data_IF_760903178922
#
_entry.id   IF_760903178922
#
_cell.length_a   1.000
_cell.length_b   1.000
_cell.length_c   1.000
_cell.angle_alpha   90.00
_cell.angle_beta   90.00
_cell.angle_gamma   90.00
#
_symmetry.space_group_name_H-M   'P 1'
#
loop_
_entity.id
_entity.type
_entity.pdbx_description
1 polymer ?
#
# COMPACT_ATOMS: atom_id res chain seq x y z
N UNK A 1 10.89 -12.19 25.85
CA UNK A 1 9.27 -11.17 26.04
C UNK A 1 8.91 -9.83 27.17
N UNK A 2 10.08 -9.28 27.48
CA UNK A 2 9.93 -8.38 28.41
C UNK A 2 9.76 -6.89 27.37
N UNK A 3 10.18 -6.54 26.05
CA UNK A 3 9.90 -5.55 25.40
C UNK A 3 8.25 -5.46 24.87
N UNK A 4 7.95 -6.42 24.25
CA UNK A 4 6.37 -6.65 24.04
C UNK A 4 5.50 -6.37 24.92
N UNK A 5 6.15 -6.52 26.03
CA UNK A 5 4.56 -6.21 27.42
C UNK A 5 4.73 -4.48 27.44
N UNK A 6 5.46 -4.15 27.03
CA UNK A 6 6.08 -2.67 27.36
C UNK A 6 5.82 -1.44 26.35
N UNK A 7 6.01 -2.39 25.14
CA UNK A 7 5.79 -1.42 23.79
C UNK A 7 4.16 -1.72 22.97
N UNK A 8 3.58 -2.55 23.73
CA UNK A 8 2.66 -2.85 22.57
C UNK A 8 1.88 -1.78 22.36
N UNK A 9 0.43 -1.57 21.53
CA UNK A 9 -0.62 -0.39 21.38
C UNK A 9 -1.61 -1.17 22.35
N UNK A 10 -2.10 0.20 23.32
CA UNK A 10 -2.77 0.41 24.34
C UNK A 10 -4.56 0.31 23.46
N UNK A 11 -5.58 0.15 24.15
CA UNK A 11 -6.59 0.52 24.03
C UNK A 11 -6.88 2.23 23.59
N UNK A 12 -7.12 2.61 22.52
CA UNK A 12 -7.26 4.22 21.79
C UNK A 12 -6.40 4.69 21.40
N UNK A 13 -4.73 4.09 21.74
CA UNK A 13 -3.54 4.93 20.57
C UNK A 13 -4.06 4.21 18.64
N UNK A 14 -3.63 5.06 18.52
CA UNK A 14 -3.61 5.35 17.24
C UNK A 14 -1.90 4.93 16.41
N UNK A 15 -2.35 4.22 15.92
CA UNK A 15 -0.96 3.65 14.61
C UNK A 15 -0.95 4.35 13.46
N UNK A 16 0.19 4.52 12.90
CA UNK A 16 1.03 5.62 11.44
C UNK A 16 1.32 4.89 10.85
N UNK A 17 1.54 4.69 9.35
CA UNK A 17 2.17 4.39 8.43
C UNK A 17 2.75 5.17 7.59
N UNK A 18 4.13 5.24 7.44
CA UNK A 18 4.57 6.58 6.30
C UNK A 18 5.24 6.13 5.09
N UNK A 19 5.13 6.29 4.11
CA UNK A 19 6.11 6.00 2.86
C UNK A 19 6.16 7.00 1.93
N UNK A 20 7.27 7.55 1.71
CA UNK A 20 7.53 8.56 0.85
C UNK A 20 8.56 7.86 -0.65
N UNK A 21 8.78 8.09 -1.39
CA UNK A 21 9.14 7.84 -2.52
C UNK A 21 9.71 8.94 -3.47
N UNK A 22 10.64 9.43 -3.38
CA UNK A 22 11.66 10.50 -4.63
C UNK A 22 12.30 9.81 -5.22
N UNK A 23 11.78 10.41 -6.86
CA UNK A 23 11.95 9.93 -7.86
C UNK A 23 12.71 11.40 -8.55
N UNK A 24 13.83 11.22 -9.52
CA UNK A 24 14.76 12.58 -10.18
C UNK A 24 14.53 11.47 -11.77
N UNK A 25 13.81 12.42 -12.34
CA UNK A 25 13.38 12.18 -13.59
C UNK A 25 14.17 13.16 -14.41
N UNK A 26 14.41 12.19 -15.77
CA UNK A 26 15.47 13.38 -17.04
C UNK A 26 14.06 13.52 -18.39
N UNK A 27 13.70 14.43 -18.62
CA UNK A 27 12.45 14.53 -19.85
C UNK A 27 12.98 13.98 -20.87
N UNK A 28 12.85 14.23 -21.92
CA UNK A 28 13.46 14.21 -23.26
C UNK A 28 13.53 15.43 -23.60
N UNK A 29 13.09 16.58 -23.49
CA UNK A 29 13.68 17.97 -23.28
C UNK A 29 15.23 18.24 -22.92
N UNK A 30 15.23 17.35 -21.91
CA UNK A 30 16.45 17.18 -21.41
C UNK A 30 16.41 17.91 -20.17
N UNK A 31 15.55 18.12 -19.59
CA UNK A 31 14.84 18.96 -17.86
C UNK A 31 15.04 17.65 -17.07
N UNK A 32 15.31 18.56 -15.61
CA UNK A 32 15.30 17.32 -14.83
C UNK A 32 14.12 17.67 -13.79
N UNK A 33 13.76 16.86 -13.75
CA UNK A 33 11.95 16.89 -12.99
C UNK A 33 12.80 16.38 -11.36
N UNK A 34 11.85 16.66 -10.50
CA UNK A 34 11.92 16.06 -9.30
C UNK A 34 10.23 15.41 -8.77
N UNK A 35 9.83 14.42 -8.80
CA UNK A 35 8.68 13.81 -8.59
C UNK A 35 8.66 13.02 -6.76
N UNK A 36 7.87 13.35 -6.29
CA UNK A 36 7.56 12.82 -5.09
C UNK A 36 6.32 12.32 -4.57
N UNK A 37 5.83 11.16 -4.40
CA UNK A 37 4.75 9.82 -4.21
C UNK A 37 5.25 9.89 -2.98
N UNK A 38 4.12 10.39 -1.89
CA UNK A 38 4.32 10.69 -0.52
C UNK A 38 2.76 9.62 -0.11
N UNK A 39 2.75 8.55 0.51
CA UNK A 39 2.00 8.08 1.78
C UNK A 39 1.91 8.24 3.19
N UNK A 40 0.80 8.90 3.82
CA UNK A 40 0.42 9.02 5.10
C UNK A 40 -0.89 8.24 5.57
N UNK A 41 -0.96 6.87 6.14
CA UNK A 41 -1.78 6.84 6.55
C UNK A 41 -2.21 6.52 7.74
N UNK A 42 -3.07 6.86 8.87
CA UNK A 42 -3.57 6.36 10.26
C UNK A 42 -4.61 5.44 10.65
N UNK A 43 -4.87 4.92 11.68
CA UNK A 43 -5.83 4.34 12.14
C UNK A 43 -7.08 5.38 12.37
N UNK A 44 -8.34 4.88 11.95
CA UNK A 44 -9.64 5.55 12.26
C UNK A 44 -9.85 4.87 13.64
N UNK A 45 -10.91 6.04 14.01
CA UNK A 45 -11.73 6.14 15.33
C UNK A 45 -12.24 4.69 15.25
N UNK A 46 -12.21 3.27 16.34
CA UNK A 46 -12.91 2.09 15.98
C UNK A 46 -12.88 1.07 14.95
N UNK A 47 -11.55 1.29 14.00
CA UNK A 47 -11.56 0.68 13.11
C UNK A 47 -9.75 -0.24 13.33
N UNK A 48 -9.76 -0.97 12.00
CA UNK A 48 -8.70 -1.75 11.99
C UNK A 48 -7.25 -0.75 12.13
N UNK A 49 -6.11 -0.66 12.51
CA UNK A 49 -4.79 -0.56 12.28
C UNK A 49 -4.36 -0.17 11.22
N UNK A 50 -3.96 0.53 10.67
CA UNK A 50 -3.42 1.06 9.53
C UNK A 50 -2.46 -0.39 8.75
N UNK A 51 -1.44 -0.39 9.24
CA UNK A 51 -1.15 -1.53 8.81
C UNK A 51 -1.44 -2.97 8.62
N UNK A 52 -2.59 -3.44 9.45
CA UNK A 52 -3.27 -4.21 8.72
C UNK A 52 -4.35 -3.88 7.65
N UNK A 53 -4.89 -2.42 6.90
CA UNK A 53 -5.58 -2.23 6.11
C UNK A 53 -4.16 -2.52 5.07
N UNK A 54 -3.13 -1.59 4.91
CA UNK A 54 -2.13 -1.99 4.08
C UNK A 54 -1.81 -3.08 3.82
N UNK A 55 -1.44 -4.05 4.42
CA UNK A 55 -0.85 -5.53 4.11
C UNK A 55 -2.08 -6.42 3.95
N UNK A 56 -3.04 -6.55 4.72
CA UNK A 56 -4.42 -7.28 4.32
C UNK A 56 -5.16 -7.02 3.58
N UNK A 57 -5.27 -6.00 3.25
CA UNK A 57 -6.22 -5.39 1.62
C UNK A 57 -5.32 -6.09 0.54
N UNK A 58 -4.25 -5.78 0.64
CA UNK A 58 -3.13 -6.01 -0.46
C UNK A 58 -3.21 -8.00 -0.79
N UNK A 59 -3.29 -8.47 0.49
CA UNK A 59 -3.31 -10.08 0.51
C UNK A 59 -4.32 -10.56 0.13
N UNK A 60 -5.89 -9.78 0.68
CA UNK A 60 -7.13 -10.35 -0.05
C UNK A 60 -7.21 -9.51 -1.42
N UNK A 61 -6.62 -8.75 -2.09
CA UNK A 61 -7.14 -8.34 -3.49
C UNK A 61 -6.31 -9.12 -4.01
N UNK A 62 -5.07 -9.87 -3.90
CA UNK A 62 -4.22 -10.35 -4.35
C UNK A 62 -4.63 -11.79 -5.04
N UNK A 63 -5.67 -12.52 -3.88
CA UNK A 63 -6.28 -13.44 -3.76
C UNK A 63 -7.72 -13.50 -4.82
N UNK A 64 -7.85 -12.12 -5.02
CA UNK A 64 -9.66 -12.03 -5.58
C UNK A 64 -9.01 -11.84 -6.50
N UNK A 65 -7.71 -11.04 -7.27
CA UNK A 65 -7.41 -11.60 -8.32
C UNK A 65 -7.20 -12.33 -9.24
N UNK A 66 -6.53 -13.48 -8.56
CA UNK A 66 -6.39 -15.22 -9.07
C UNK A 66 -7.93 -15.42 -9.59
N UNK A 67 -8.85 -15.38 -8.30
CA UNK A 67 -10.06 -16.11 -8.33
C UNK A 67 -11.29 -15.39 -9.42
N UNK A 68 -10.77 -13.94 -9.76
CA UNK A 68 -10.95 -13.63 -11.31
C UNK A 68 -10.56 -14.00 -12.37
N UNK A 69 -9.49 -14.55 -12.38
CA UNK A 69 -8.60 -14.97 -13.71
C UNK A 69 -8.22 -13.61 -14.51
N UNK A 70 -7.86 -12.68 -13.51
CA UNK A 70 -7.17 -11.49 -13.90
C UNK A 70 -5.63 -11.74 -14.14
N UNK A 71 -5.11 -12.52 -13.10
CA UNK A 71 -3.42 -13.48 -13.22
C UNK A 71 -3.85 -14.30 -13.93
N UNK A 72 -3.66 -14.76 -15.11
CA UNK A 72 -3.52 -16.35 -15.50
C UNK A 72 -2.30 -17.01 -15.32
N UNK A 73 -1.21 -16.03 -14.98
CA UNK A 73 0.12 -17.06 -15.34
C UNK A 73 0.37 -18.04 -13.98
N UNK A 74 1.11 -19.23 -14.31
CA UNK A 74 0.88 -20.42 -13.22
C UNK A 74 2.50 -20.11 -12.94
N UNK A 75 2.34 -20.81 -11.42
CA UNK A 75 4.20 -20.98 -10.61
C UNK A 75 4.21 -19.46 -9.57
N UNK A 76 5.67 -20.04 -9.38
CA UNK A 76 5.86 -18.41 -8.05
C UNK A 76 5.75 -17.25 -9.34
N UNK A 77 5.17 -16.24 -8.62
CA UNK A 77 4.72 -14.91 -9.13
C UNK A 77 5.24 -13.64 -7.86
N UNK A 78 6.47 -13.40 -8.07
CA UNK A 78 7.21 -12.39 -7.17
C UNK A 78 6.81 -11.27 -7.36
N UNK A 79 6.86 -10.50 -9.23
CA UNK A 79 6.57 -9.08 -9.22
C UNK A 79 5.59 -9.20 -10.91
N UNK A 80 3.99 -9.19 -10.70
CA UNK A 80 2.69 -9.18 -11.77
C UNK A 80 3.11 -8.24 -12.53
N UNK A 81 3.06 -8.64 -13.87
CA UNK A 81 2.75 -7.55 -14.87
C UNK A 81 2.66 -5.97 -14.75
N UNK A 82 2.89 -5.14 -15.20
CA UNK A 82 2.13 -3.59 -14.93
C UNK A 82 1.03 -3.72 -15.07
N UNK A 83 0.19 -4.20 -15.62
CA UNK A 83 -1.64 -4.30 -15.79
C UNK A 83 -2.14 -4.66 -14.36
N UNK A 84 -1.60 -6.14 -13.75
CA UNK A 84 -1.58 -6.47 -12.46
C UNK A 84 -1.43 -5.41 -11.81
N UNK A 85 -0.37 -5.05 -11.86
CA UNK A 85 0.33 -4.15 -10.26
C UNK A 85 -0.87 -2.85 -10.56
N UNK A 86 -1.96 -2.43 -11.32
CA UNK A 86 -2.25 -1.26 -11.77
C UNK A 86 -3.75 -1.86 -11.10
N UNK A 87 -4.08 -2.53 -11.70
CA UNK A 87 -5.26 -3.28 -11.00
C UNK A 87 -5.40 -3.78 -9.77
N UNK A 88 -4.33 -3.97 -8.93
CA UNK A 88 -4.22 -4.28 -7.58
C UNK A 88 -4.08 -2.61 -6.88
N UNK A 89 -3.45 -1.80 -7.47
CA UNK A 89 -3.32 -0.72 -7.07
C UNK A 89 -4.73 0.06 -6.99
N UNK A 90 -5.58 0.26 -8.11
CA UNK A 90 -6.76 0.91 -8.34
C UNK A 90 -7.91 -0.05 -7.35
N UNK A 91 -7.69 -1.04 -7.04
CA UNK A 91 -8.62 -1.85 -6.08
C UNK A 91 -8.24 -1.57 -4.62
N UNK A 92 -7.36 -1.35 -3.70
CA UNK A 92 -6.52 -1.21 -2.99
C UNK A 92 -6.97 0.28 -2.36
N UNK A 93 -6.83 1.45 -3.71
CA UNK A 93 -7.67 2.78 -3.41
C UNK A 93 -8.61 2.90 -3.26
N UNK A 94 -9.33 2.12 -3.95
CA UNK A 94 -10.77 2.48 -3.83
C UNK A 94 -11.16 1.87 -2.92
N UNK A 95 -11.05 1.05 -1.54
CA UNK A 95 -10.90 0.88 -0.44
C UNK A 95 -10.66 1.98 0.71
N UNK A 96 -10.21 3.34 -0.07
CA UNK A 96 -10.19 4.23 1.25
C UNK A 96 -8.57 4.26 1.30
N UNK A 97 -7.83 4.06 0.33
CA UNK A 97 -6.18 4.13 0.67
C UNK A 97 -6.07 5.64 -0.30
N UNK A 98 -6.97 6.45 -0.59
CA UNK A 98 -7.03 7.64 -0.99
C UNK A 98 -7.13 8.68 -0.08
N UNK A 99 -6.81 9.31 1.16
CA UNK A 99 -7.16 10.49 1.39
C UNK A 99 -5.83 11.55 1.40
N UNK A 100 -5.28 11.87 0.87
CA UNK A 100 -3.83 12.62 0.82
C UNK A 100 -2.86 12.25 -0.02
N UNK A 101 -2.86 12.48 -1.57
CA UNK A 101 -1.98 12.73 -2.23
C UNK A 101 -2.06 14.00 -2.55
N UNK A 102 -0.79 14.73 -1.64
CA UNK A 102 -0.80 16.22 -2.42
C UNK A 102 0.50 16.56 -3.38
#
# INVERSE_FOLDING_TARGET
>A
MATQKKLSFEPGERDMALRSHEFGTRYEDGTMGKQTTTFVGYRYENGDTIMEKTVGITAVTGVQLILENVVRSCGMLWRANSNHKRDLESRVFACGSRRNCL
#
